data_IF_508790258123
#
_entry.id   IF_508790258123
#
_cell.length_a   1.000
_cell.length_b   1.000
_cell.length_c   1.000
_cell.angle_alpha   90.00
_cell.angle_beta   90.00
_cell.angle_gamma   90.00
#
_symmetry.space_group_name_H-M   'P 1'
#
loop_
_entity.id
_entity.type
_entity.pdbx_description
1 polymer ?
#
# COMPACT_ATOMS: atom_id res chain seq x y z
N UNK A 1 20.15 -4.18 -0.29
CA UNK A 1 19.88 -3.95 -1.74
C UNK A 1 18.94 -3.25 -2.46
N UNK A 2 19.35 -2.77 -3.54
CA UNK A 2 18.42 -1.52 -4.05
C UNK A 2 17.88 -2.23 -5.22
N UNK A 3 16.71 -2.31 -5.16
CA UNK A 3 15.67 -2.83 -6.83
C UNK A 3 14.80 -1.88 -6.99
N UNK A 4 14.89 -1.40 -8.87
CA UNK A 4 13.90 -0.93 -8.96
C UNK A 4 12.44 -1.34 -9.93
N UNK A 5 11.53 -0.90 -9.50
CA UNK A 5 10.35 -1.85 -9.66
C UNK A 5 9.23 -0.70 -10.19
N UNK A 6 8.99 -0.35 -11.57
CA UNK A 6 8.44 0.53 -12.24
C UNK A 6 8.92 1.73 -12.16
N UNK A 7 8.13 2.66 -11.16
CA UNK A 7 8.53 3.29 -10.71
C UNK A 7 8.85 3.60 -8.82
N UNK A 8 8.84 2.79 -8.71
CA UNK A 8 9.22 2.50 -7.40
C UNK A 8 10.86 1.99 -7.11
N UNK A 9 11.19 2.72 -6.18
CA UNK A 9 12.84 1.95 -5.57
C UNK A 9 12.74 0.99 -4.12
N UNK A 10 12.54 -0.23 -4.58
CA UNK A 10 12.89 -0.69 -3.19
C UNK A 10 14.24 -0.65 -2.31
N UNK A 11 14.53 -0.66 -1.00
CA UNK A 11 15.69 -0.67 -0.36
C UNK A 11 15.86 -1.57 0.65
N UNK A 12 16.01 -2.49 0.90
CA UNK A 12 16.16 -3.70 1.94
C UNK A 12 17.36 -3.72 2.10
N UNK A 13 18.17 -2.49 2.11
CA UNK A 13 19.35 -2.23 3.16
C UNK A 13 19.42 -3.31 4.78
N UNK A 14 18.48 -2.15 5.09
CA UNK A 14 18.51 -2.50 6.43
C UNK A 14 17.40 -3.34 7.17
N UNK A 15 16.80 -4.42 6.12
CA UNK A 15 16.00 -5.50 6.74
C UNK A 15 16.34 -6.64 7.68
N UNK A 16 16.26 -6.58 8.49
CA UNK A 16 16.85 -7.43 9.77
C UNK A 16 16.60 -9.23 9.47
N UNK A 17 16.22 -9.39 8.49
CA UNK A 17 16.13 -10.67 7.91
C UNK A 17 15.02 -11.99 8.82
N UNK A 18 14.43 -11.25 9.65
CA UNK A 18 13.04 -12.02 10.12
C UNK A 18 11.71 -10.59 10.11
N UNK A 19 11.10 -11.47 9.65
CA UNK A 19 9.92 -10.76 9.55
C UNK A 19 8.30 -11.00 10.52
N UNK A 20 8.77 -10.32 11.60
CA UNK A 20 8.12 -10.69 13.15
C UNK A 20 6.56 -9.91 12.74
N UNK A 21 6.05 -8.90 11.85
CA UNK A 21 4.85 -8.52 11.33
C UNK A 21 3.75 -9.00 10.16
N UNK A 22 4.33 -9.94 9.62
CA UNK A 22 3.45 -10.43 8.63
C UNK A 22 2.02 -11.15 9.13
N UNK A 23 0.87 -10.81 8.60
CA UNK A 23 -0.18 -11.77 8.86
C UNK A 23 -0.44 -12.94 8.05
N UNK A 24 0.47 -12.69 6.92
CA UNK A 24 0.63 -14.84 6.73
C UNK A 24 0.02 -14.47 5.40
N UNK A 25 -0.84 -15.83 5.10
CA UNK A 25 -1.94 -15.96 3.98
C UNK A 25 -2.59 -14.86 3.58
N UNK A 26 -3.27 -13.87 4.52
CA UNK A 26 -4.08 -12.43 4.19
C UNK A 26 -3.35 -11.73 3.40
N UNK A 27 -1.72 -11.38 2.85
CA UNK A 27 -0.97 -10.78 2.05
C UNK A 27 -1.05 -11.29 0.95
N UNK A 28 -0.32 -12.62 1.07
CA UNK A 28 -0.95 -13.44 -0.25
C UNK A 28 -2.27 -12.81 -1.42
N UNK A 29 -3.26 -13.17 0.15
CA UNK A 29 -4.53 -12.76 -0.89
C UNK A 29 -4.50 -11.63 -1.19
N UNK A 30 -4.23 -10.35 -0.54
CA UNK A 30 -4.39 -9.12 -1.10
C UNK A 30 -3.41 -8.90 -2.32
N UNK A 31 -1.82 -9.31 -2.28
CA UNK A 31 -1.24 -9.39 -3.65
C UNK A 31 -1.86 -9.97 -4.49
N UNK A 32 -2.78 -11.02 -4.78
CA UNK A 32 -3.22 -11.97 -6.03
C UNK A 32 -4.55 -10.94 -6.47
N UNK A 33 -4.95 -10.13 -5.24
CA UNK A 33 -6.33 -8.93 -5.42
C UNK A 33 -5.59 -8.03 -6.48
N UNK A 34 -4.66 -7.64 -5.86
CA UNK A 34 -3.87 -6.22 -6.66
C UNK A 34 -3.51 -6.59 -8.22
N UNK A 35 -2.95 -7.88 -8.22
CA UNK A 35 -2.72 -8.44 -9.70
C UNK A 35 -4.17 -8.85 -10.30
N UNK A 36 -4.76 -9.33 -9.98
CA UNK A 36 -5.99 -9.06 -10.60
C UNK A 36 -7.07 -7.93 -11.02
N UNK A 37 -7.28 -7.19 -10.32
CA UNK A 37 -8.05 -5.79 -10.35
C UNK A 37 -7.48 -4.32 -11.19
N UNK A 38 -8.09 -3.98 -11.63
CA UNK A 38 -7.76 -2.89 -12.44
C UNK A 38 -8.28 -1.71 -12.18
N UNK A 39 -9.68 -1.89 -12.09
CA UNK A 39 -10.45 -0.56 -11.86
C UNK A 39 -11.58 -0.68 -10.27
N UNK A 40 -11.74 0.90 -10.13
CA UNK A 40 -12.32 0.81 -9.38
C UNK A 40 -13.52 -0.03 -8.66
N UNK A 41 -14.24 -0.77 -9.87
CA UNK A 41 -15.51 -1.19 -9.88
C UNK A 41 -15.11 -3.02 -9.74
N UNK A 42 -14.01 -3.33 -10.57
CA UNK A 42 -13.69 -4.38 -9.71
C UNK A 42 -12.87 -4.87 -8.15
N UNK A 43 -12.57 -3.63 -7.79
CA UNK A 43 -12.28 -3.80 -6.28
C UNK A 43 -13.59 -3.27 -5.54
N UNK A 44 -14.44 -2.82 -5.66
CA UNK A 44 -15.78 -3.05 -5.50
C UNK A 44 -16.45 -4.28 -5.21
N UNK A 45 -16.31 -4.55 -6.49
CA UNK A 45 -16.93 -5.88 -6.34
C UNK A 45 -16.38 -7.40 -5.81
N UNK A 46 -14.72 -7.06 -5.54
CA UNK A 46 -14.20 -8.32 -4.67
C UNK A 46 -14.07 -7.90 -3.61
N UNK A 47 -14.56 -6.59 -2.96
CA UNK A 47 -15.01 -6.46 -1.52
C UNK A 47 -16.50 -6.74 -0.86
N UNK A 48 -17.46 -6.54 -1.74
CA UNK A 48 -18.45 -7.40 -1.70
C UNK A 48 -18.33 -8.98 -1.62
N UNK A 49 -17.69 -9.30 -2.56
CA UNK A 49 -17.68 -10.93 -2.60
C UNK A 49 -17.19 -11.73 -1.14
N UNK A 50 -15.85 -11.00 -1.43
CA UNK A 50 -15.24 -11.45 -0.25
C UNK A 50 -15.21 -11.31 1.45
N UNK A 51 -16.34 -10.46 1.68
CA UNK A 51 -16.37 -9.58 2.37
C UNK A 51 -15.67 -9.73 4.20
N UNK A 52 -14.45 -10.20 3.50
CA UNK A 52 -13.39 -9.56 4.75
C UNK A 52 -13.10 -8.49 4.78
N UNK A 53 -12.90 -7.99 6.07
CA UNK A 53 -11.78 -6.98 6.95
C UNK A 53 -11.07 -6.54 6.10
N UNK A 54 -9.86 -7.32 6.06
CA UNK A 54 -8.36 -6.66 5.58
C UNK A 54 -8.64 -6.36 4.00
N UNK A 55 -9.68 -7.15 3.04
CA UNK A 55 -9.77 -6.79 1.62
C UNK A 55 -10.46 -5.86 1.67
N UNK A 56 -11.32 -5.26 2.82
CA UNK A 56 -12.16 -3.97 2.57
C UNK A 56 -10.83 -2.41 3.03
N UNK A 57 -10.66 -3.14 4.31
CA UNK A 57 -9.37 -2.00 4.50
C UNK A 57 -8.39 -1.70 3.87
N UNK A 58 -7.72 -2.16 2.67
CA UNK A 58 -6.68 -2.23 1.50
C UNK A 58 -7.41 -1.90 0.61
N UNK A 59 -8.24 -2.14 0.58
CA UNK A 59 -9.06 -1.38 -1.32
C UNK A 59 -9.93 -0.52 -1.83
N UNK A 60 -10.39 -0.30 -0.23
CA UNK A 60 -12.01 0.67 -0.41
C UNK A 60 -11.20 2.04 -0.33
N UNK A 61 -11.48 2.71 -1.55
CA UNK A 61 -11.45 3.93 -2.59
C UNK A 61 -11.20 4.92 -0.63
N UNK A 62 -12.25 4.59 0.21
CA UNK A 62 -12.39 5.54 1.18
C UNK A 62 -11.13 5.57 1.82
N UNK A 63 -10.40 4.55 1.91
CA UNK A 63 -9.43 5.15 2.68
C UNK A 63 -8.59 6.25 2.57
N UNK A 64 -8.74 6.30 1.08
CA UNK A 64 -7.81 7.59 0.68
C UNK A 64 -8.13 9.06 1.73
N UNK A 65 -9.93 8.91 2.23
CA UNK A 65 -10.35 10.07 2.69
C UNK A 65 -9.28 10.61 4.07
N UNK A 66 -8.59 9.20 4.51
CA UNK A 66 -7.74 9.89 5.53
C UNK A 66 -6.52 10.81 5.54
N UNK A 67 -6.34 10.58 4.10
CA UNK A 67 -5.37 11.89 3.80
C UNK A 67 -5.57 12.90 2.80
N UNK A 68 -6.69 12.85 2.22
CA UNK A 68 -7.23 13.77 1.03
C UNK A 68 -7.53 14.88 1.10
N UNK A 69 -7.91 15.58 2.68
CA UNK A 69 -7.91 16.95 2.95
C UNK A 69 -6.99 17.22 3.36
N UNK A 70 -5.66 16.31 3.25
CA UNK A 70 -4.43 17.68 3.83
C UNK A 70 -3.73 18.04 2.59
N UNK A 71 -3.43 19.14 2.81
CA UNK A 71 -2.80 20.35 1.78
C UNK A 71 -1.49 19.94 1.13
N UNK A 72 -1.56 18.77 0.94
CA UNK A 72 -0.34 17.79 -0.21
C UNK A 72 -0.43 18.75 -1.16
N UNK A 73 1.02 18.76 -1.83
CA UNK A 73 0.93 19.36 -3.37
C UNK A 73 2.37 18.30 -3.68
N UNK A 74 2.45 18.78 -5.29
CA UNK A 74 3.61 18.32 -5.96
C UNK A 74 5.05 18.37 -5.46
N UNK A 75 5.04 19.70 -5.02
CA UNK A 75 6.39 20.43 -4.72
C UNK A 75 6.66 19.76 -2.84
N UNK A 76 6.13 18.92 -2.44
CA UNK A 76 6.00 17.74 -1.11
C UNK A 76 6.44 17.23 -1.28
N UNK A 77 7.45 16.18 -0.20
CA UNK A 77 7.98 15.13 0.22
C UNK A 77 7.51 14.82 1.25
N UNK A 78 6.67 13.26 1.55
CA UNK A 78 5.80 12.31 1.86
C UNK A 78 6.83 11.45 2.69
N UNK A 79 7.21 11.35 4.05
CA UNK A 79 7.12 9.90 4.82
C UNK A 79 6.00 9.22 5.42
N UNK A 80 6.32 8.57 4.66
CA UNK A 80 5.15 7.56 5.60
C UNK A 80 5.61 6.23 6.39
N UNK A 81 5.40 6.58 7.57
CA UNK A 81 5.70 5.60 8.73
C UNK A 81 5.19 3.90 8.99
N UNK A 82 5.50 2.46 8.66
CA UNK A 82 4.38 1.97 8.81
C UNK A 82 3.14 1.48 7.46
N UNK A 83 3.35 1.95 6.73
CA UNK A 83 3.24 1.78 5.04
C UNK A 83 2.33 0.81 4.94
N UNK A 84 2.75 -0.88 5.41
CA UNK A 84 2.24 -2.35 5.66
C UNK A 84 2.05 -2.91 4.03
N UNK A 85 0.65 -3.44 3.49
CA UNK A 85 0.49 -3.49 2.46
C UNK A 85 0.09 -2.49 1.37
N UNK A 86 0.19 -0.89 1.92
CA UNK A 86 0.31 0.39 1.03
C UNK A 86 -0.85 0.62 1.06
N UNK A 87 -2.09 0.57 1.64
CA UNK A 87 -3.57 1.14 1.76
C UNK A 87 -3.58 2.30 1.46
N UNK A 88 -3.04 3.29 2.23
CA UNK A 88 -2.74 4.69 2.24
C UNK A 88 -1.88 5.42 1.14
N UNK A 89 -0.73 4.26 0.81
CA UNK A 89 0.65 4.83 0.05
C UNK A 89 0.15 5.47 -1.59
N UNK A 90 -1.33 4.50 -2.08
CA UNK A 90 -1.64 5.46 -3.41
C UNK A 90 -1.85 6.27 -3.24
N UNK A 91 -3.14 7.33 -2.35
CA UNK A 91 -3.54 8.35 -2.01
C UNK A 91 -2.77 9.12 -1.96
N UNK A 92 -1.45 8.88 -0.72
CA UNK A 92 -0.22 10.06 -0.86
C UNK A 92 0.41 10.43 -1.72
N UNK A 93 0.87 9.10 -3.05
CA UNK A 93 1.41 9.56 -4.50
C UNK A 93 0.86 10.45 -5.16
N UNK A 94 -0.42 10.02 -5.38
CA UNK A 94 -1.36 10.82 -6.34
C UNK A 94 -1.64 12.40 -5.77
N UNK A 95 -0.93 12.66 -4.72
CA UNK A 95 -0.85 14.36 -4.45
C UNK A 95 0.47 14.53 -4.31
N UNK A 96 1.77 13.87 -3.54
CA UNK A 96 2.90 14.45 -3.34
C UNK A 96 3.76 14.25 -4.68
N UNK A 97 4.53 15.10 -4.67
CA UNK A 97 6.01 14.83 -5.28
C UNK A 97 6.66 13.33 -5.57
N UNK A 98 7.12 12.86 -4.69
CA UNK A 98 7.41 11.57 -3.81
C UNK A 98 7.13 11.57 -2.37
N UNK A 99 6.67 9.98 -2.48
CA UNK A 99 6.73 9.62 -1.11
C UNK A 99 8.08 8.38 -0.82
N UNK A 100 8.05 8.53 0.49
CA UNK A 100 9.21 7.16 1.01
C UNK A 100 8.44 6.59 2.25
N UNK A 101 8.46 5.42 1.73
CA UNK A 101 7.62 4.55 3.23
C UNK A 101 8.93 3.61 3.96
N UNK A 102 8.16 3.73 5.03
CA UNK A 102 8.79 2.70 6.14
C UNK A 102 8.34 1.79 6.00
N UNK A 103 8.58 0.36 6.27
CA UNK A 103 7.61 -0.87 6.66
C UNK A 103 8.91 -1.84 7.41
N UNK A 104 8.73 -2.45 8.23
CA UNK A 104 9.39 -3.65 9.08
C UNK A 104 9.44 -4.72 8.16
N UNK A 105 8.05 -4.87 7.57
CA UNK A 105 7.66 -6.80 6.91
C UNK A 105 8.21 -6.67 5.35
N UNK A 106 9.39 -7.11 4.89
CA UNK A 106 9.26 -7.83 3.90
C UNK A 106 7.95 -8.36 3.30
N UNK A 107 7.46 -8.77 3.45
CA UNK A 107 6.37 -9.89 3.20
C UNK A 107 4.84 -8.56 2.77
N UNK A 108 4.76 -7.24 3.57
CA UNK A 108 4.25 -6.31 3.02
C UNK A 108 4.55 -5.56 2.40
#
# INVERSE_FOLDING_TARGET
>A
MREKIGKITLDDTCYSGSDLYSDGPVEEELLEIAKSCHTPEEYNQVIAERKSWPVMYHFSHIRGNIVSWLPITKEDKVLEIGAGCGAITGALAKKAGSVTCVELSRQR
#
